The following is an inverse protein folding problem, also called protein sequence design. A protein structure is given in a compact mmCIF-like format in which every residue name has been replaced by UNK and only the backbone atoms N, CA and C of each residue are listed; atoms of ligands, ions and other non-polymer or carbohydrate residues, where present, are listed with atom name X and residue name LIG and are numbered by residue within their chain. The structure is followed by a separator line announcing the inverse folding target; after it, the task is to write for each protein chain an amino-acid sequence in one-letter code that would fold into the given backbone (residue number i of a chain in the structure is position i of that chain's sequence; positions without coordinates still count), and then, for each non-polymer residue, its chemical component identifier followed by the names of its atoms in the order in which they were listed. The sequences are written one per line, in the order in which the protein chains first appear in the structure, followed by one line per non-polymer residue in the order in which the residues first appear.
data_IF_842762933035
#
_entry.id   IF_842762933035
#
_cell.length_a   1.000
_cell.length_b   1.000
_cell.length_c   1.000
_cell.angle_alpha   90.00
_cell.angle_beta   90.00
_cell.angle_gamma   90.00
#
_symmetry.space_group_name_H-M   'P 1'
#
loop_
_entity.id
_entity.type
_entity.pdbx_description
1 polymer ?
#
# COMPACT_ATOMS: atom_id res chain seq x y z
N UNK A 1 6.02 -22.38 16.49
CA UNK A 1 5.00 -21.22 16.84
C UNK A 1 4.21 -21.12 15.41
N UNK A 2 2.49 -21.91 15.34
CA UNK A 2 1.78 -21.69 14.38
C UNK A 2 1.53 -20.14 13.98
N UNK A 3 1.90 -19.74 13.39
CA UNK A 3 1.17 -18.31 12.94
C UNK A 3 0.41 -18.23 12.37
N UNK A 4 -0.92 -18.21 13.07
CA UNK A 4 -2.11 -18.07 12.52
C UNK A 4 -2.39 -16.93 11.03
N UNK A 5 -2.50 -17.53 10.12
CA UNK A 5 -2.71 -16.82 8.56
C UNK A 5 -3.54 -15.80 8.73
N UNK A 6 -2.86 -14.41 8.65
CA UNK A 6 -3.65 -13.19 8.55
C UNK A 6 -4.15 -13.24 7.10
N UNK A 7 -5.91 -12.75 7.36
CA UNK A 7 -6.36 -12.40 6.30
C UNK A 7 -5.91 -11.58 5.40
N UNK A 8 -6.64 -10.99 4.39
CA UNK A 8 -6.67 -9.73 3.89
C UNK A 8 -7.42 -8.98 4.03
N UNK A 9 -7.45 -7.34 4.31
CA UNK A 9 -8.91 -6.81 5.40
C UNK A 9 -9.50 -6.14 4.42
N UNK A 10 -10.77 -6.09 4.85
CA UNK A 10 -11.47 -4.65 4.13
C UNK A 10 -11.58 -3.86 5.38
N UNK A 11 -11.94 -4.30 6.39
CA UNK A 11 -11.90 -3.56 8.26
C UNK A 11 -11.01 -2.87 8.09
N UNK A 12 -11.26 -1.05 7.57
CA UNK A 12 -10.20 0.15 7.95
C UNK A 12 -9.88 0.35 9.08
N UNK A 13 -10.69 0.61 10.25
CA UNK A 13 -11.33 0.91 11.38
C UNK A 13 -9.92 0.99 12.04
N UNK A 14 -9.59 -0.53 12.53
CA UNK A 14 -8.77 -1.21 13.12
C UNK A 14 -7.55 -0.66 13.01
N UNK A 15 -7.17 -0.65 11.23
CA UNK A 15 -5.83 0.09 10.57
C UNK A 15 -5.50 1.63 11.66
N UNK A 16 -7.01 2.25 11.55
CA UNK A 16 -6.05 3.58 12.30
C UNK A 16 -6.68 3.83 13.66
N UNK A 17 -7.52 2.94 14.06
CA UNK A 17 -7.74 3.09 15.81
C UNK A 17 -6.18 2.32 16.49
N UNK A 18 -5.93 1.55 15.77
CA UNK A 18 -4.67 0.53 16.68
C UNK A 18 -3.29 0.98 16.14
N UNK A 19 -3.47 2.06 15.31
CA UNK A 19 -1.86 2.51 14.86
C UNK A 19 -1.39 1.53 14.24
N UNK A 20 -2.08 0.62 13.19
CA UNK A 20 -1.70 -0.55 12.51
C UNK A 20 -0.13 -0.55 11.41
N UNK A 21 0.90 -0.28 11.62
CA UNK A 21 1.85 -0.51 10.52
C UNK A 21 1.65 -1.01 8.95
N UNK A 22 1.61 0.24 8.14
CA UNK A 22 1.22 0.07 7.05
C UNK A 22 2.18 0.22 5.97
N UNK A 23 2.47 -1.06 5.07
CA UNK A 23 3.44 -0.98 3.70
C UNK A 23 2.92 -0.52 2.80
N UNK A 24 3.13 0.66 2.43
CA UNK A 24 2.92 1.58 1.09
C UNK A 24 4.27 1.12 0.23
N UNK A 25 3.41 0.47 -0.83
CA UNK A 25 4.72 -0.22 -2.45
C UNK A 25 3.73 0.90 -3.41
N UNK A 26 3.37 1.71 -3.32
CA UNK A 26 3.43 2.59 -3.97
C UNK A 26 4.64 4.04 -4.59
N UNK A 27 4.73 4.17 -5.89
CA UNK A 27 6.26 4.91 -6.00
C UNK A 27 5.98 6.26 -5.16
N UNK A 28 7.48 6.28 -5.05
CA UNK A 28 7.26 7.44 -3.83
C UNK A 28 6.57 8.99 -4.58
N UNK A 29 6.58 9.37 -5.26
CA UNK A 29 5.47 10.51 -6.00
C UNK A 29 4.36 10.35 -5.38
N UNK A 30 3.60 9.09 -5.29
CA UNK A 30 2.44 8.79 -4.79
C UNK A 30 2.38 8.85 -3.47
N UNK A 31 3.63 8.76 -2.32
CA UNK A 31 3.39 8.57 -1.45
C UNK A 31 3.37 10.11 -0.40
N UNK A 32 4.17 11.07 -1.51
CA UNK A 32 4.29 12.65 -0.97
C UNK A 32 3.32 13.29 -2.12
N UNK A 33 2.40 12.95 -2.29
CA UNK A 33 1.05 13.38 -2.60
C UNK A 33 0.05 12.91 -1.41
N UNK A 34 0.03 12.34 -0.38
CA UNK A 34 -0.62 11.55 0.26
C UNK A 34 -0.08 10.50 1.05
N UNK A 35 0.10 10.22 2.56
CA UNK A 35 0.09 8.78 2.78
C UNK A 35 -0.45 9.15 4.48
N UNK A 36 -1.16 7.58 4.83
CA UNK A 36 -1.20 7.44 6.36
C UNK A 36 -0.10 7.61 7.42
N UNK A 37 -0.85 8.27 8.61
CA UNK A 37 0.21 8.42 9.61
C UNK A 37 1.13 7.27 9.86
N UNK A 38 0.81 5.55 9.74
CA UNK A 38 1.67 4.84 10.45
C UNK A 38 2.35 3.75 8.88
N UNK A 39 2.12 5.02 7.85
CA UNK A 39 2.39 3.65 6.56
C UNK A 39 4.30 4.54 6.31
N UNK A 40 4.92 3.31 5.60
CA UNK A 40 6.51 3.54 5.12
C UNK A 40 6.28 3.26 3.85
N UNK A 41 6.87 4.05 3.27
CA UNK A 41 6.74 3.55 1.71
C UNK A 41 8.16 3.30 1.07
N UNK A 42 7.94 1.61 0.95
CA UNK A 42 8.62 0.44 0.47
C UNK A 42 8.23 0.25 -1.04
N UNK A 43 8.95 1.04 -1.72
CA UNK A 43 8.20 1.27 -3.37
C UNK A 43 8.22 -0.14 -4.11
N UNK A 44 7.50 -0.84 -4.57
CA UNK A 44 7.14 -1.77 -5.97
C UNK A 44 8.08 -1.01 -7.24
N UNK A 45 7.40 0.32 -7.23
CA UNK A 45 8.07 0.79 -8.27
C UNK A 45 8.99 2.09 -7.96
N UNK A 46 9.95 2.67 -8.72
CA UNK A 46 10.48 4.30 -8.97
C UNK A 46 9.76 4.82 -9.12
N UNK A 47 9.70 6.27 -9.18
CA UNK A 47 9.26 7.40 -9.88
C UNK A 47 9.19 7.31 -11.73
N UNK A 48 10.09 6.95 -12.27
CA UNK A 48 10.26 6.62 -13.34
C UNK A 48 9.82 5.38 -14.07
N UNK A 49 10.20 4.29 -13.19
CA UNK A 49 9.64 2.93 -13.46
C UNK A 49 7.99 2.99 -13.95
N UNK A 50 7.29 3.80 -12.62
CA UNK A 50 5.95 4.40 -12.24
C UNK A 50 5.47 5.12 -13.74
N UNK A 51 6.32 5.70 -13.60
CA UNK A 51 5.94 6.68 -14.93
C UNK A 51 6.07 5.69 -16.52
N UNK A 52 6.77 5.42 -16.52
CA UNK A 52 7.35 4.25 -18.15
C UNK A 52 6.17 3.07 -18.07
N UNK A 53 5.83 2.38 -16.69
CA UNK A 53 4.92 1.45 -17.45
C UNK A 53 3.35 2.01 -16.99
N UNK A 54 3.24 3.13 -16.37
CA UNK A 54 2.05 3.45 -15.87
C UNK A 54 1.27 4.03 -18.00
N UNK A 55 2.83 4.42 -18.58
CA UNK A 55 2.23 5.24 -19.86
C UNK A 55 2.09 3.39 -20.63
N UNK A 56 2.62 2.61 -20.74
CA UNK A 56 2.52 1.24 -20.91
C UNK A 56 1.38 0.82 -20.87
N UNK A 57 1.28 0.94 -19.64
CA UNK A 57 -0.04 0.47 -19.47
C UNK A 57 -1.79 1.29 -20.34
N UNK A 58 -0.93 2.46 -20.72
CA UNK A 58 -2.55 2.87 -21.39
C UNK A 58 -2.64 3.06 -22.51
N UNK A 59 -1.40 2.71 -23.27
CA UNK A 59 -0.99 2.68 -24.54
C UNK A 59 -1.39 0.71 -25.32
N UNK A 60 -0.93 -0.10 -24.69
CA UNK A 60 -0.74 -0.93 -24.56
C UNK A 60 -1.30 -2.22 -23.90
N UNK A 61 -2.35 -1.89 -22.96
CA UNK A 61 -2.68 -2.49 -21.99
C UNK A 61 -1.41 -3.32 -20.64
N UNK A 62 -2.47 -3.94 -19.78
CA UNK A 62 -1.53 -4.66 -18.35
C UNK A 62 -0.37 -5.82 -18.77
N UNK A 63 -1.02 -6.36 -20.19
CA UNK A 63 0.11 -7.75 -20.09
C UNK A 63 1.43 -6.81 -20.73
N UNK A 64 1.27 -6.13 -21.67
CA UNK A 64 2.17 -4.92 -21.85
C UNK A 64 3.03 -4.35 -20.52
N UNK A 65 2.15 -4.17 -20.19
CA UNK A 65 2.56 -3.08 -18.57
C UNK A 65 3.46 -4.13 -18.00
N UNK A 66 3.02 -5.54 -17.28
CA UNK A 66 3.66 -6.24 -17.10
C UNK A 66 4.55 -6.54 -17.42
N UNK A 67 4.48 -7.02 -18.62
CA UNK A 67 6.19 -7.99 -19.58
C UNK A 67 7.21 -6.03 -19.10
N UNK A 68 6.97 -4.96 -19.59
CA UNK A 68 7.75 -4.06 -19.07
C UNK A 68 8.37 -4.00 -18.19
N UNK A 69 7.60 -4.10 -16.99
CA UNK A 69 7.75 -4.00 -15.24
C UNK A 69 8.89 -5.36 -15.20
N UNK A 70 8.37 -6.66 -15.39
CA UNK A 70 9.62 -7.33 -15.39
C UNK A 70 10.85 -7.59 -16.23
N UNK A 71 10.74 -6.81 -17.30
CA UNK A 71 11.74 -6.23 -17.63
C UNK A 71 13.16 -5.14 -17.23
N UNK A 72 12.12 -4.30 -16.66
CA UNK A 72 12.74 -3.02 -15.67
C UNK A 72 13.24 -4.07 -13.92
N UNK A 73 12.71 -4.86 -13.58
CA UNK A 73 13.19 -5.36 -12.68
C UNK A 73 14.41 -6.35 -12.78
N UNK A 74 15.88 -5.72 -12.60
CA UNK A 74 17.38 -6.35 -12.74
C UNK A 74 16.71 -7.54 -11.72
N UNK A 75 17.99 -8.46 -11.47
CA UNK A 75 18.08 -9.02 -10.57
C UNK A 75 18.71 -8.36 -9.49
N UNK A 76 19.17 -7.48 -9.24
CA UNK A 76 19.43 -6.46 -8.15
C UNK A 76 18.74 -5.73 -7.76
N UNK A 77 17.89 -5.23 -8.55
CA UNK A 77 17.01 -4.39 -8.39
C UNK A 77 15.35 -5.64 -7.37
N UNK A 78 15.61 -6.52 -7.83
CA UNK A 78 14.35 -7.62 -7.22
C UNK A 78 15.20 -7.94 -5.82
N UNK A 79 16.05 -8.20 -5.67
CA UNK A 79 17.05 -8.61 -4.54
C UNK A 79 16.94 -7.18 -3.73
N UNK A 80 17.17 -6.53 -3.94
CA UNK A 80 17.21 -5.03 -2.91
C UNK A 80 15.87 -5.32 -1.97
N UNK A 81 14.59 -4.95 -3.37
CA UNK A 81 13.44 -4.60 -2.95
C UNK A 81 12.80 -6.03 -2.02
N UNK A 82 12.86 -6.96 -2.20
CA UNK A 82 12.72 -8.21 -1.27
C UNK A 82 13.64 -8.44 0.09
N UNK A 83 14.67 -7.76 0.07
CA UNK A 83 15.52 -7.43 1.48
C UNK A 83 14.77 -6.00 2.22
N UNK A 84 14.31 -5.54 1.48
CA UNK A 84 13.84 -3.56 2.27
C UNK A 84 12.20 -4.69 2.75
N UNK A 85 11.71 -5.20 1.84
CA UNK A 85 10.44 -5.87 2.41
C UNK A 85 10.40 -6.85 3.37
N UNK A 86 11.26 -7.46 2.92
CA UNK A 86 11.17 -8.72 4.40
C UNK A 86 11.71 -8.09 5.60
N UNK A 87 12.85 -7.21 5.91
CA UNK A 87 12.97 -6.46 6.73
C UNK A 87 12.11 -5.76 7.55
N UNK A 88 11.09 -4.85 6.86
CA UNK A 88 10.40 -4.75 7.14
C UNK A 88 8.75 -5.64 7.72
N UNK A 89 8.50 -6.43 6.89
CA UNK A 89 7.88 -8.06 7.63
C UNK A 89 8.48 -8.05 8.56
N UNK A 90 9.76 -8.57 9.07
CA UNK A 90 9.79 -9.03 10.33
C UNK A 90 10.08 -7.85 11.73
N UNK A 91 10.23 -6.33 11.01
CA UNK A 91 10.14 -5.36 12.00
C UNK A 91 8.45 -5.43 12.50
N UNK A 92 7.64 -5.76 11.25
CA UNK A 92 6.37 -5.03 11.98
C UNK A 92 5.40 -6.17 11.08
N UNK A 93 5.30 -7.42 12.36
CA UNK A 93 4.41 -8.43 11.97
C UNK A 93 3.14 -8.88 11.61
N UNK A 94 2.50 -7.58 12.30
CA UNK A 94 0.99 -7.23 12.41
C UNK A 94 0.76 -6.39 11.68
N UNK A 95 1.83 -5.54 10.69
CA UNK A 95 1.06 -4.89 9.66
C UNK A 95 0.55 -5.32 8.94
N UNK A 96 0.17 -4.14 7.30
CA UNK A 96 -0.33 -4.46 6.12
C UNK A 96 -0.13 -3.92 5.24
N UNK A 97 -0.02 -4.37 3.91
CA UNK A 97 0.64 -3.96 2.57
C UNK A 97 -0.50 -3.03 1.84
N UNK A 98 -0.27 -2.49 0.95
CA UNK A 98 -1.16 -2.05 0.48
C UNK A 98 -0.37 -0.82 -0.82
N UNK A 99 -1.21 -0.62 -2.16
CA UNK A 99 -1.01 -0.06 -2.77
C UNK A 99 -1.89 0.81 -3.66
N UNK A 100 -2.09 1.71 -4.37
CA UNK A 100 -3.36 2.82 -4.68
C UNK A 100 -4.37 1.87 -4.71
N UNK A 101 -4.78 0.95 -5.13
CA UNK A 101 -5.96 0.46 -5.60
C UNK A 101 -6.51 -0.98 -4.85
N UNK A 102 -4.89 -1.56 -4.14
CA UNK A 102 -5.27 -2.81 -3.65
C UNK A 102 -5.27 -4.23 -4.83
N UNK A 103 -4.57 -3.79 -5.72
CA UNK A 103 -4.43 -4.29 -7.39
C UNK A 103 -3.47 -5.02 -7.63
N UNK A 104 -2.77 -5.19 -8.71
CA UNK A 104 -1.55 -6.05 -9.10
C UNK A 104 -0.58 -5.63 -8.33
N UNK A 105 0.30 -4.19 -7.99
CA UNK A 105 1.18 -3.69 -7.13
C UNK A 105 1.33 -4.48 -6.13
N UNK A 106 0.17 -4.85 -5.10
CA UNK A 106 0.35 -5.05 -3.60
C UNK A 106 0.90 -6.66 -3.95
N UNK A 107 -0.27 -7.46 -5.28
CA UNK A 107 -0.30 -8.43 -5.49
C UNK A 107 0.66 -8.96 -5.49
N UNK A 108 1.12 -8.56 -6.68
CA UNK A 108 3.01 -8.83 -7.12
C UNK A 108 3.92 -8.74 -5.84
N UNK A 109 3.79 -7.71 -5.09
CA UNK A 109 4.84 -7.54 -3.66
C UNK A 109 4.62 -8.78 -3.21
N UNK A 110 3.65 -8.95 -2.56
CA UNK A 110 2.37 -9.67 -1.74
C UNK A 110 3.18 -11.30 -1.89
N UNK A 111 3.01 -11.45 -3.75
CA UNK A 111 3.61 -13.08 -3.72
C UNK A 111 5.40 -13.18 -4.22
N UNK A 112 6.30 -11.98 -4.23
CA UNK A 112 7.61 -12.30 -4.48
C UNK A 112 7.80 -12.43 -2.44
N UNK A 113 6.94 -11.90 -1.70
CA UNK A 113 7.47 -12.25 -0.27
C UNK A 113 7.08 -13.64 0.16
N UNK A 114 6.01 -13.62 -0.53
CA UNK A 114 5.26 -15.04 -0.31
C UNK A 114 6.40 -16.48 -0.81
N UNK A 115 7.64 -16.19 -2.19
CA UNK A 115 8.34 -16.77 -2.28
C UNK A 115 9.58 -17.18 -1.39
N UNK A 116 9.24 -15.45 -0.79
CA UNK A 116 10.48 -16.13 0.11
C UNK A 116 10.08 -16.54 2.02
N UNK A 117 8.98 -16.98 1.97
CA UNK A 117 8.52 -17.74 3.10
C UNK A 117 8.10 -16.64 3.79
N UNK A 118 7.82 -15.34 3.53
CA UNK A 118 6.85 -14.21 4.25
C UNK A 118 5.52 -14.05 3.83
N UNK A 119 4.45 -14.29 4.84
CA UNK A 119 3.10 -14.06 4.44
C UNK A 119 2.81 -13.09 4.91
N UNK A 120 2.36 -11.94 3.96
CA UNK A 120 2.36 -10.88 4.53
C UNK A 120 0.76 -10.11 3.97
N UNK A 121 -0.19 -9.75 4.75
CA UNK A 121 -1.76 -9.61 4.29
C UNK A 121 -1.98 -8.07 3.62
N UNK A 122 -2.90 -8.01 2.85
CA UNK A 122 -3.18 -6.81 1.80
C UNK A 122 -4.40 -5.90 2.64
N UNK A 123 -4.15 -4.74 2.55
CA UNK A 123 -5.34 -3.90 2.57
C UNK A 123 -5.58 -3.90 1.17
N UNK A 124 -7.42 -4.47 1.20
CA UNK A 124 -8.10 -4.65 -0.44
C UNK A 124 -8.64 -2.94 -0.29
N UNK A 125 -8.90 -2.89 -1.89
CA UNK A 125 -9.20 -1.40 -2.12
C UNK A 125 -7.70 -0.32 -1.74
N UNK A 126 -6.90 -0.91 -0.91
CA UNK A 126 -5.88 -0.05 -0.86
C UNK A 126 -5.58 1.40 -0.59
N UNK A 127 -4.87 2.44 -0.89
CA UNK A 127 -5.06 4.28 -0.40
C UNK A 127 -6.45 4.12 -0.80
N UNK A 128 -7.04 4.45 -1.98
CA UNK A 128 -8.24 5.09 -2.43
C UNK A 128 -9.34 4.87 -1.69
N UNK A 129 -8.85 3.05 -1.32
CA UNK A 129 -10.28 3.03 -0.50
C UNK A 129 -10.58 3.28 0.77
N UNK A 130 -9.19 3.19 1.46
CA UNK A 130 -8.96 3.57 2.90
C UNK A 130 -9.46 5.22 3.37
N UNK A 131 -9.02 6.15 2.06
CA UNK A 131 -8.63 7.14 2.24
C UNK A 131 -10.15 7.79 1.85
N UNK A 132 -11.35 6.93 1.43
CA UNK A 132 -12.81 7.08 0.87
C UNK A 132 -13.48 6.70 2.03
N UNK A 133 -12.84 6.07 3.09
CA UNK A 133 -13.30 5.34 3.99
C UNK A 133 -13.29 6.53 5.33
N UNK A 134 -12.11 7.16 5.32
CA UNK A 134 -11.67 8.36 6.17
C UNK A 134 -12.52 9.77 5.76
N UNK A 135 -12.73 9.94 4.75
CA UNK A 135 -13.90 10.79 4.41
C UNK A 135 -14.79 10.78 4.61
N UNK A 136 -15.68 9.55 4.56
CA UNK A 136 -17.64 9.00 5.06
C UNK A 136 -17.09 9.16 6.47
N UNK A 137 -16.59 8.25 7.08
CA UNK A 137 -16.18 8.64 8.28
C UNK A 137 -16.26 10.05 9.11
N UNK A 138 -15.38 11.08 8.71
CA UNK A 138 -14.97 12.21 8.86
C UNK A 138 -16.42 12.92 8.82
N UNK A 139 -17.37 12.84 7.43
CA UNK A 139 -18.28 13.64 7.29
C UNK A 139 -19.80 13.07 8.47
N UNK A 140 -19.98 11.51 8.70
CA UNK A 140 -20.55 11.06 9.84
C UNK A 140 -20.32 11.72 10.93
N UNK A 141 -19.01 11.72 11.07
CA UNK A 141 -18.44 12.39 12.80
C UNK A 141 -19.05 13.92 12.81
N UNK A 142 -18.94 14.61 11.71
CA UNK A 142 -18.87 15.77 11.81
C UNK A 142 -20.68 16.40 12.14
N UNK A 143 -21.40 15.30 11.36
CA UNK A 143 -22.87 15.25 11.91
C UNK A 143 -23.35 15.32 13.36
N UNK A 144 -22.67 14.38 14.54
CA UNK A 144 -22.58 14.06 15.44
C UNK A 144 -22.33 15.07 16.75
N UNK A 145 -21.12 15.06 16.18
CA UNK A 145 -20.04 16.13 17.01
C UNK A 145 -20.79 17.51 17.17
N UNK A 146 -20.47 17.94 18.43
CA UNK A 146 -21.40 19.45 18.52
C UNK A 146 -19.95 19.92 18.39
N UNK A 147 -19.82 20.99 17.06
CA UNK A 147 -18.68 21.82 16.93
C UNK A 147 -18.77 23.11 17.36
N UNK A 148 -17.89 23.32 18.03
CA UNK A 148 -17.63 24.98 18.75
C UNK A 148 -17.03 25.83 17.22
N UNK A 149 -17.45 27.07 17.80
CA UNK A 149 -16.54 27.69 16.71
C UNK A 149 -15.21 28.41 17.80
N UNK A 150 -14.12 28.28 18.44
CA UNK A 150 -13.12 29.17 19.17
C UNK A 150 -12.95 30.18 17.90
N UNK A 151 -12.75 30.66 17.04
CA UNK A 151 -12.52 31.83 16.72
C UNK A 151 -12.54 32.21 15.52
N UNK A 152 -13.63 33.29 14.57
CA UNK A 152 -13.78 33.43 13.55
C UNK A 152 -14.47 34.00 13.28
N UNK A 153 -15.51 35.10 12.15
CA UNK A 153 -16.09 36.20 11.93
C UNK A 153 -17.71 35.76 12.09
#
# INVERSE_FOLDING_TARGET
MNMLMRDDTRDYRPLFLDDVPLMDVRAPIEFGQGAFPTATNIPLLDDQQREQIGIRYKHAGQEEAIRLGLELATADIKAQRLQDWTSYCNAYPQGFLYCFRGGLRSRTTQQWLLQQGVEYPLVLGGYKAMRRFLIDELEQSAGEVPLVCVSGL
#
